data_IF_724035774150
#
_entry.id   IF_724035774150
#
_cell.length_a   1.000
_cell.length_b   1.000
_cell.length_c   1.000
_cell.angle_alpha   90.00
_cell.angle_beta   90.00
_cell.angle_gamma   90.00
#
_symmetry.space_group_name_H-M   'P 1'
#
loop_
_entity.id
_entity.type
_entity.pdbx_description
1 polymer ?
#
# COMPACT_ATOMS: atom_id res chain seq x y z
N UNK A 1 -2.26 -6.73 17.85
CA UNK A 1 -1.75 -5.75 16.26
C UNK A 1 -1.22 -6.54 15.86
N UNK A 2 -1.42 -6.45 14.43
CA UNK A 2 -0.94 -7.56 13.84
C UNK A 2 0.35 -6.74 12.04
N UNK A 3 1.14 -7.42 12.29
CA UNK A 3 2.53 -6.69 11.15
C UNK A 3 2.32 -7.23 9.99
N UNK A 4 1.81 -6.60 9.29
CA UNK A 4 1.91 -7.47 7.80
C UNK A 4 3.11 -6.10 6.98
N UNK A 5 3.79 -5.22 7.22
CA UNK A 5 4.95 -4.73 6.11
C UNK A 5 5.80 -6.23 5.58
N UNK A 6 6.21 -7.07 6.45
CA UNK A 6 7.10 -8.06 5.41
C UNK A 6 6.20 -8.37 4.29
N UNK A 7 5.01 -8.84 4.43
CA UNK A 7 3.77 -9.58 3.66
C UNK A 7 4.06 -8.38 2.41
N UNK A 8 3.60 -7.29 2.74
CA UNK A 8 3.05 -6.19 1.72
C UNK A 8 4.32 -6.05 0.70
N UNK A 9 5.37 -5.68 1.44
CA UNK A 9 7.21 -5.45 1.19
C UNK A 9 6.89 -6.42 0.16
N UNK A 10 7.24 -7.39 0.54
CA UNK A 10 7.10 -9.12 -0.41
C UNK A 10 6.75 -8.98 -1.74
N UNK A 11 5.00 -8.42 -1.28
CA UNK A 11 4.24 -8.49 -2.47
C UNK A 11 4.47 -7.77 -3.48
N UNK A 12 4.83 -6.64 -3.16
CA UNK A 12 5.00 -5.08 -3.92
C UNK A 12 6.25 -5.72 -4.91
N UNK A 13 7.25 -5.83 -4.12
CA UNK A 13 8.60 -5.56 -4.51
C UNK A 13 8.99 -7.20 -5.77
N UNK A 14 7.59 -8.30 -5.61
CA UNK A 14 7.89 -8.82 -6.88
C UNK A 14 7.49 -8.59 -8.28
N UNK A 15 6.97 -7.01 -8.19
CA UNK A 15 6.66 -6.51 -9.45
C UNK A 15 7.01 -5.52 -9.87
N UNK A 16 7.69 -4.43 -8.86
CA UNK A 16 8.47 -3.03 -8.84
C UNK A 16 9.66 -3.20 -7.92
N UNK A 17 10.50 -2.02 -7.77
CA UNK A 17 10.98 -2.05 -6.71
C UNK A 17 10.36 -1.14 -5.67
N UNK A 18 10.09 -1.60 -4.16
CA UNK A 18 9.44 -1.27 -2.98
C UNK A 18 10.38 -0.48 -2.14
N UNK A 19 9.94 1.02 -1.61
CA UNK A 19 10.56 1.54 -0.22
C UNK A 19 9.86 1.74 0.35
N UNK A 20 10.17 1.36 1.61
CA UNK A 20 8.97 2.42 2.69
C UNK A 20 9.14 3.47 2.49
N UNK A 21 7.81 4.35 2.67
CA UNK A 21 7.58 5.48 2.21
C UNK A 21 8.33 6.73 3.37
N UNK A 22 8.79 6.61 4.62
CA UNK A 22 10.20 6.98 5.61
C UNK A 22 11.34 7.21 4.96
N UNK A 23 11.97 5.93 4.16
CA UNK A 23 12.83 5.57 3.50
C UNK A 23 12.95 6.05 1.93
N UNK A 24 12.55 6.75 1.72
CA UNK A 24 12.32 7.34 0.28
C UNK A 24 13.36 8.71 0.28
N UNK A 25 14.18 8.82 -0.39
CA UNK A 25 15.29 9.93 -0.35
C UNK A 25 15.34 10.48 -1.19
N UNK A 26 14.32 10.66 -2.56
CA UNK A 26 13.72 10.94 -3.68
C UNK A 26 14.98 11.17 -5.12
N UNK A 27 15.55 9.63 -4.76
CA UNK A 27 17.16 9.03 -5.80
C UNK A 27 15.89 7.52 -6.22
N UNK A 28 15.14 6.96 -6.43
CA UNK A 28 14.70 5.66 -6.56
C UNK A 28 14.61 5.82 -8.02
N UNK A 29 14.72 4.57 -8.46
CA UNK A 29 14.47 4.04 -9.85
C UNK A 29 12.71 4.06 -10.28
N UNK A 30 12.55 4.97 -10.93
CA UNK A 30 11.07 4.97 -11.32
C UNK A 30 10.87 3.76 -12.69
N UNK A 31 9.61 3.34 -13.13
CA UNK A 31 8.26 3.11 -11.86
C UNK A 31 9.00 2.08 -10.43
N UNK A 32 8.24 2.82 -9.15
CA UNK A 32 8.53 2.01 -8.00
C UNK A 32 7.39 2.20 -7.09
N UNK A 33 7.11 1.53 -5.89
CA UNK A 33 6.25 1.51 -5.22
C UNK A 33 6.43 1.92 -3.98
N UNK A 34 5.68 2.37 -2.81
CA UNK A 34 6.34 2.56 -1.53
C UNK A 34 4.93 3.04 -0.97
N UNK A 35 5.30 2.31 -0.06
CA UNK A 35 4.70 1.86 1.16
C UNK A 35 4.53 2.60 2.50
N UNK A 36 3.51 2.87 3.34
CA UNK A 36 3.38 3.46 4.87
C UNK A 36 2.03 2.75 5.34
N UNK A 37 2.33 2.62 6.45
CA UNK A 37 0.92 1.79 7.61
C UNK A 37 -0.11 3.24 7.67
N UNK A 38 -1.29 3.60 7.71
CA UNK A 38 -1.96 4.48 8.35
C UNK A 38 -2.53 4.36 9.49
N UNK A 39 -2.92 2.65 9.77
CA UNK A 39 -3.49 2.82 11.00
C UNK A 39 -3.56 1.08 11.10
N UNK A 40 -3.66 0.86 12.62
CA UNK A 40 -3.25 -0.44 13.05
C UNK A 40 -3.73 -0.74 14.81
N UNK A 41 -5.17 -0.71 14.08
CA UNK A 41 -5.74 -0.77 16.00
C UNK A 41 -6.68 -1.76 16.25
N UNK A 42 -6.48 -2.29 16.92
CA UNK A 42 -7.16 -3.49 17.81
C UNK A 42 -8.33 -3.01 18.10
N UNK A 43 -9.43 -3.50 17.46
CA UNK A 43 -11.13 -3.47 17.67
C UNK A 43 -11.33 -4.63 18.61
N UNK A 44 -12.39 -4.76 19.73
CA UNK A 44 -12.50 -5.37 20.08
C UNK A 44 -14.46 -5.67 19.67
N UNK A 45 -14.65 -7.02 19.57
CA UNK A 45 -16.41 -7.33 19.05
C UNK A 45 -16.74 -7.97 20.14
N UNK A 46 -17.57 -7.64 20.99
CA UNK A 46 -18.03 -8.57 21.90
C UNK A 46 -17.24 -9.30 22.77
N UNK A 47 -17.31 -10.82 23.22
CA UNK A 47 -16.67 -11.52 24.37
C UNK A 47 -15.20 -11.68 24.22
N UNK A 48 -14.31 -11.80 22.86
CA UNK A 48 -13.76 -12.69 23.00
C UNK A 48 -12.55 -12.43 21.60
N UNK A 49 -13.02 -11.94 20.69
CA UNK A 49 -12.09 -11.98 19.61
C UNK A 49 -11.71 -10.49 19.25
N UNK A 50 -10.50 -10.40 19.55
CA UNK A 50 -9.80 -9.19 19.21
C UNK A 50 -9.85 -9.24 17.35
N UNK A 51 -9.87 -8.09 17.01
CA UNK A 51 -9.65 -7.75 15.38
C UNK A 51 -9.09 -6.80 15.29
N UNK A 52 -7.48 -6.89 14.49
CA UNK A 52 -7.33 -5.33 14.40
C UNK A 52 -7.62 -4.89 12.76
N UNK A 53 -7.89 -3.36 12.80
CA UNK A 53 -7.81 -2.43 11.72
C UNK A 53 -7.04 -2.13 10.92
N UNK A 54 -6.68 -2.61 9.94
CA UNK A 54 -5.53 -2.20 9.32
C UNK A 54 -5.27 -1.81 8.40
N UNK A 55 -4.30 -0.60 7.96
CA UNK A 55 -4.79 0.50 6.70
C UNK A 55 -3.45 0.90 6.03
N UNK A 56 -3.47 0.57 4.98
CA UNK A 56 -2.27 1.04 4.30
C UNK A 56 -2.34 1.90 3.08
N UNK A 57 -1.65 3.10 3.05
CA UNK A 57 -1.23 3.79 1.42
C UNK A 57 -0.11 3.41 1.12
N UNK A 58 -0.24 2.86 -0.36
CA UNK A 58 0.59 2.33 -1.08
C UNK A 58 0.78 3.47 -2.43
N UNK A 59 1.96 4.03 -2.74
CA UNK A 59 1.56 4.85 -3.91
C UNK A 59 2.82 3.99 -5.22
N UNK A 60 2.29 4.59 -6.48
CA UNK A 60 3.16 4.07 -7.58
C UNK A 60 3.61 5.44 -7.96
N UNK A 61 4.74 5.00 -8.21
CA UNK A 61 5.24 6.73 -9.10
C UNK A 61 6.40 5.93 -10.16
N UNK A 62 5.73 7.12 -11.14
CA UNK A 62 6.42 6.94 -12.64
C UNK A 62 6.00 8.15 -13.02
N UNK A 63 6.93 8.48 -14.35
CA UNK A 63 7.21 9.69 -15.04
C UNK A 63 5.46 9.39 -16.34
N UNK A 64 4.97 8.20 -16.33
CA UNK A 64 4.38 7.49 -17.14
C UNK A 64 2.38 7.13 -16.79
N UNK A 65 1.58 7.59 -16.93
CA UNK A 65 -0.07 7.83 -16.26
C UNK A 65 -0.21 6.50 -16.67
N UNK A 66 0.49 5.71 -17.95
CA UNK A 66 0.38 4.41 -18.49
C UNK A 66 0.74 3.33 -17.25
N UNK A 67 1.71 3.50 -16.68
CA UNK A 67 2.37 3.25 -16.02
C UNK A 67 1.90 3.13 -14.33
N UNK A 68 0.93 4.32 -14.10
CA UNK A 68 0.14 4.26 -12.95
C UNK A 68 -0.98 3.72 -12.83
N UNK A 69 -1.62 3.46 -14.18
CA UNK A 69 -2.80 2.78 -14.14
C UNK A 69 -2.09 1.41 -13.84
N UNK A 70 -1.72 0.69 -14.64
CA UNK A 70 -1.02 -1.11 -14.74
C UNK A 70 -0.43 -1.08 -13.29
N UNK A 71 0.47 -0.36 -12.90
CA UNK A 71 1.10 -0.95 -11.58
C UNK A 71 -0.18 -0.69 -10.27
N UNK A 72 -1.35 0.29 -10.61
CA UNK A 72 -2.06 0.31 -9.43
C UNK A 72 -3.10 -0.70 -9.52
N UNK A 73 -3.49 -1.87 -10.68
CA UNK A 73 -4.23 -2.64 -10.75
C UNK A 73 -3.34 -4.18 -10.51
N UNK A 74 -1.95 -4.49 -10.90
CA UNK A 74 -0.98 -4.91 -9.97
C UNK A 74 -0.81 -5.18 -8.56
N UNK A 75 -1.30 -3.75 -7.84
CA UNK A 75 -0.88 -3.53 -7.15
C UNK A 75 -2.30 -4.36 -6.29
N UNK A 76 -3.45 -3.87 -6.74
CA UNK A 76 -4.81 -4.67 -5.77
C UNK A 76 -4.50 -6.58 -6.34
N UNK A 77 -4.33 -6.61 -7.15
CA UNK A 77 -3.87 -8.10 -7.46
C UNK A 77 -2.88 -8.65 -6.63
N UNK A 78 -2.06 -8.51 -5.95
CA UNK A 78 -1.08 -8.47 -5.03
C UNK A 78 -1.54 -8.70 -3.65
N UNK A 79 -2.34 -7.75 -3.56
CA UNK A 79 -2.35 -6.75 -2.13
C UNK A 79 -3.91 -8.25 -2.01
N UNK A 80 -4.80 -8.19 -2.66
CA UNK A 80 -6.18 -9.05 -2.11
C UNK A 80 -6.17 -10.24 -1.87
N UNK A 81 -4.68 -11.40 -1.81
CA UNK A 81 -4.54 -12.13 -1.20
C UNK A 81 -4.04 -12.19 0.15
N UNK A 82 -3.88 -10.81 0.41
CA UNK A 82 -3.28 -10.89 1.99
C UNK A 82 -4.28 -10.45 2.55
N UNK A 83 -5.68 -10.46 1.93
CA UNK A 83 -7.15 -9.64 3.27
C UNK A 83 -7.07 -7.99 2.46
N UNK A 84 -6.42 -7.51 2.17
CA UNK A 84 -6.31 -6.21 1.83
C UNK A 84 -7.06 -5.96 0.79
N UNK A 85 -7.98 -4.53 0.82
CA UNK A 85 -9.42 -4.24 0.15
C UNK A 85 -8.75 -2.50 0.01
N UNK A 86 -9.02 -2.01 -1.50
CA UNK A 86 -9.09 -0.78 -1.89
C UNK A 86 -9.88 -0.21 -1.80
N UNK A 87 -9.79 0.84 -0.85
CA UNK A 87 -10.99 1.92 0.12
C UNK A 87 -10.80 3.17 -0.78
N UNK A 88 -9.70 3.38 -1.29
CA UNK A 88 -9.51 4.81 -2.45
C UNK A 88 -8.76 4.86 -3.59
N UNK A 89 -8.34 5.46 -4.41
CA UNK A 89 -7.31 5.96 -5.29
C UNK A 89 -7.62 7.44 -5.68
N UNK A 90 -6.25 7.77 -5.80
CA UNK A 90 -6.17 9.22 -5.95
C UNK A 90 -4.93 9.54 -7.16
N UNK A 91 -4.74 10.33 -8.32
CA UNK A 91 -3.50 10.47 -8.97
C UNK A 91 -3.06 12.22 -8.56
N UNK A 92 -2.11 12.40 -8.04
CA UNK A 92 -1.57 13.45 -7.97
C UNK A 92 -0.30 13.54 -8.97
N UNK A 93 -0.08 14.66 -9.60
CA UNK A 93 0.77 15.55 -10.75
C UNK A 93 1.50 16.58 -9.69
N UNK A 94 2.68 16.94 -9.97
CA UNK A 94 3.35 18.01 -9.22
C UNK A 94 3.85 18.31 -10.66
N UNK A 95 3.43 19.63 -10.74
CA UNK A 95 3.57 20.95 -11.52
C UNK A 95 4.65 21.18 -11.99
N UNK A 96 5.91 21.14 -11.32
CA UNK A 96 6.92 21.52 -11.27
C UNK A 96 8.00 20.38 -11.36
N UNK A 97 6.74 19.08 -11.65
CA UNK A 97 7.77 17.67 -11.84
C UNK A 97 7.02 16.77 -13.14
N UNK A 98 7.90 15.95 -13.42
CA UNK A 98 7.48 15.10 -14.52
C UNK A 98 7.28 13.94 -13.67
N UNK A 99 7.45 13.66 -12.94
CA UNK A 99 7.39 12.68 -11.56
C UNK A 99 5.43 12.89 -11.35
N UNK A 100 5.11 11.63 -11.70
CA UNK A 100 3.41 11.48 -11.01
C UNK A 100 3.43 10.42 -10.26
N UNK A 101 2.29 10.59 -9.45
CA UNK A 101 1.96 9.68 -8.31
C UNK A 101 0.15 8.81 -8.27
N UNK A 102 0.15 8.01 -7.96
CA UNK A 102 -1.10 7.65 -7.77
C UNK A 102 -0.93 7.13 -6.22
N UNK A 103 -1.96 7.81 -5.22
CA UNK A 103 -2.03 6.63 -3.78
C UNK A 103 -3.20 6.24 -3.70
N UNK A 104 -3.20 4.77 -3.52
CA UNK A 104 -3.82 4.03 -3.17
C UNK A 104 -4.47 3.66 -1.76
N UNK A 105 -6.10 3.63 -0.91
CA UNK A 105 -5.33 3.18 0.37
C UNK A 105 -6.18 1.82 0.40
N UNK A 106 -5.73 0.77 1.53
CA UNK A 106 -6.11 -0.55 1.58
C UNK A 106 -6.22 -0.62 2.63
N UNK A 107 -7.41 -0.95 3.35
CA UNK A 107 -7.47 -1.53 4.34
C UNK A 107 -7.84 -3.12 4.34
N UNK A 108 -7.64 -3.54 5.27
CA UNK A 108 -7.89 -4.97 5.95
C UNK A 108 -8.60 -5.17 7.40
N UNK A 109 -9.06 -6.21 7.65
CA UNK A 109 -9.73 -6.47 9.53
C UNK A 109 -9.31 -7.91 9.79
N UNK A 110 -8.25 -8.17 10.54
CA UNK A 110 -7.74 -8.97 10.77
C UNK A 110 -7.80 -9.90 12.30
N UNK A 111 -8.13 -11.06 12.09
CA UNK A 111 -8.11 -11.46 13.19
C UNK A 111 -6.95 -11.98 14.14
N UNK A 112 -6.62 -11.43 15.25
CA UNK A 112 -5.68 -11.52 16.20
C UNK A 112 -5.53 -13.23 17.18
N UNK A 113 -6.23 -13.99 16.14
CA UNK A 113 -6.62 -15.65 16.75
C UNK A 113 -5.33 -16.19 16.44
N UNK A 114 -4.71 -16.67 17.72
CA UNK A 114 -3.83 -17.68 17.90
C UNK A 114 -4.23 -19.03 18.43
#
# INVERSE_FOLDING_TARGET
MIDFHSEIFSALNSVLPTHHELALIGKEATPCYSYQERNNADEQTGDTLGYSRISFTVKVWSTSIADLQHYSLEADKLLRPLGFKRVSSQELADRNSTMKQKILTYEALASENY
#
